data_IF_240809286831
#
_entry.id   IF_240809286831
#
_cell.length_a   1.000
_cell.length_b   1.000
_cell.length_c   1.000
_cell.angle_alpha   90.00
_cell.angle_beta   90.00
_cell.angle_gamma   90.00
#
_symmetry.space_group_name_H-M   'P 1'
#
loop_
_entity.id
_entity.type
_entity.pdbx_description
1 polymer ?
#
# COMPACT_ATOMS: atom_id res chain seq x y z
N UNK A 1 8.41 19.86 17.97
CA UNK A 1 9.16 18.37 18.59
C UNK A 1 10.74 18.33 18.26
N UNK A 2 10.54 17.61 16.59
CA UNK A 2 11.58 16.99 15.84
C UNK A 2 12.29 18.04 15.74
N UNK A 3 11.80 19.16 15.47
CA UNK A 3 12.89 20.01 14.46
C UNK A 3 13.30 20.74 15.96
N UNK A 4 12.81 21.35 17.28
CA UNK A 4 13.52 21.66 18.32
C UNK A 4 14.31 21.15 19.01
N UNK A 5 14.30 19.19 18.75
CA UNK A 5 15.58 18.45 19.50
C UNK A 5 16.79 19.27 18.04
N UNK A 6 16.61 18.44 16.71
CA UNK A 6 17.71 19.11 16.47
C UNK A 6 18.26 20.31 16.02
N UNK A 7 17.34 21.46 16.02
CA UNK A 7 17.59 22.74 16.44
C UNK A 7 18.64 23.14 17.69
N UNK A 8 18.51 22.26 18.82
CA UNK A 8 19.14 22.10 19.93
C UNK A 8 21.02 21.43 19.82
N UNK A 9 20.69 20.38 18.91
CA UNK A 9 22.12 19.87 18.36
C UNK A 9 22.71 20.39 16.87
N UNK A 10 21.96 21.94 17.01
CA UNK A 10 22.49 22.32 15.54
C UNK A 10 22.40 21.45 14.46
N UNK A 11 21.52 20.46 14.20
CA UNK A 11 20.93 20.08 12.96
C UNK A 11 19.82 21.01 12.61
N UNK A 12 19.92 20.96 11.38
CA UNK A 12 19.10 21.46 10.00
C UNK A 12 17.95 20.29 9.95
N UNK A 13 16.83 20.10 10.05
CA UNK A 13 15.95 19.33 9.67
C UNK A 13 14.48 20.32 9.28
N UNK A 14 14.53 20.33 7.77
CA UNK A 14 13.14 21.39 7.23
C UNK A 14 12.52 20.23 6.60
N UNK A 15 12.82 18.74 6.14
CA UNK A 15 11.34 17.95 5.34
C UNK A 15 11.48 16.84 6.44
N UNK A 16 10.45 15.93 5.73
CA UNK A 16 10.03 14.74 6.13
C UNK A 16 9.71 13.88 5.34
N UNK A 17 10.26 12.22 5.66
CA UNK A 17 9.81 10.96 5.56
C UNK A 17 8.59 10.37 6.06
N UNK A 18 7.54 10.65 5.91
CA UNK A 18 6.49 9.88 7.02
C UNK A 18 6.28 8.46 6.27
N UNK A 19 6.20 7.47 7.53
CA UNK A 19 5.55 6.43 7.45
C UNK A 19 5.06 5.94 8.87
N UNK A 20 4.18 4.94 8.60
CA UNK A 20 3.44 4.53 9.93
C UNK A 20 2.26 2.92 9.03
N UNK A 21 2.22 2.64 10.17
CA UNK A 21 1.53 0.92 9.66
C UNK A 21 -0.12 1.05 10.33
N UNK A 22 -0.74 0.36 9.75
CA UNK A 22 -2.29 0.27 9.93
C UNK A 22 -3.12 1.75 10.14
N UNK A 23 -3.52 2.04 11.18
CA UNK A 23 -3.87 3.14 12.00
C UNK A 23 -3.06 4.67 11.88
N UNK A 24 -1.43 3.94 12.47
CA UNK A 24 -0.48 5.24 11.57
C UNK A 24 -0.43 5.40 10.07
N UNK A 25 -0.53 4.29 9.59
CA UNK A 25 -0.52 4.72 7.80
C UNK A 25 -1.96 4.80 7.69
N UNK A 26 -2.65 5.42 7.86
CA UNK A 26 -3.45 6.57 7.62
C UNK A 26 -2.76 7.44 8.32
N UNK A 27 -2.56 7.90 9.53
CA UNK A 27 -2.00 9.35 9.74
C UNK A 27 -1.29 9.76 8.95
N UNK A 28 0.05 8.91 7.79
CA UNK A 28 0.83 8.98 7.37
C UNK A 28 0.30 9.40 6.15
N UNK A 29 -0.89 9.36 5.87
CA UNK A 29 -2.01 9.41 4.60
C UNK A 29 -1.88 11.18 5.24
N UNK A 30 -3.08 11.16 6.23
CA UNK A 30 -3.57 12.71 6.99
C UNK A 30 -2.21 13.72 7.08
N UNK A 31 -1.25 13.64 7.24
CA UNK A 31 -0.11 14.11 7.89
C UNK A 31 0.24 14.56 6.51
N UNK A 32 0.03 14.04 5.10
CA UNK A 32 1.08 14.52 3.95
C UNK A 32 -0.35 15.19 3.03
N UNK A 33 -1.34 15.25 3.40
CA UNK A 33 -2.75 16.40 3.08
C UNK A 33 -2.30 17.79 3.68
N UNK A 34 -1.62 17.86 5.47
CA UNK A 34 -1.82 19.00 6.20
C UNK A 34 -0.56 19.83 6.46
N UNK A 35 0.96 18.95 5.93
CA UNK A 35 2.05 19.25 6.73
C UNK A 35 2.93 19.25 5.13
N UNK A 36 3.47 20.48 4.15
CA UNK A 36 4.02 20.53 3.51
C UNK A 36 5.61 20.49 3.55
N UNK A 37 5.93 19.83 4.46
CA UNK A 37 7.51 19.18 4.97
C UNK A 37 7.36 17.48 4.56
N UNK A 38 6.55 17.49 4.78
CA UNK A 38 6.49 16.23 3.80
C UNK A 38 6.84 15.92 2.33
N UNK A 39 8.13 15.23 1.89
CA UNK A 39 8.05 15.04 0.72
C UNK A 39 8.19 13.82 0.33
N UNK A 40 7.91 12.72 1.50
CA UNK A 40 7.80 11.26 0.48
C UNK A 40 7.15 10.55 2.22
N UNK A 41 5.69 9.62 1.60
CA UNK A 41 5.57 8.69 2.40
C UNK A 41 5.72 7.52 1.71
N UNK A 42 5.49 6.70 2.86
CA UNK A 42 5.23 5.36 2.95
C UNK A 42 4.23 4.30 4.32
N UNK A 43 3.04 4.19 3.54
CA UNK A 43 1.98 3.77 4.42
C UNK A 43 1.70 2.33 4.18
N UNK A 44 1.88 1.81 5.21
CA UNK A 44 2.39 0.32 5.43
C UNK A 44 0.79 -0.54 5.74
N UNK A 45 0.24 -1.87 5.19
CA UNK A 45 -1.06 -2.38 6.14
C UNK A 45 -2.11 -1.28 6.11
N UNK A 46 -2.31 -0.63 5.23
CA UNK A 46 -4.09 0.41 4.97
C UNK A 46 -4.26 0.57 3.78
N UNK A 47 -4.58 -0.82 3.28
CA UNK A 47 -4.95 -0.68 1.93
C UNK A 47 -6.39 -1.02 1.72
N UNK A 48 -6.99 0.59 2.10
CA UNK A 48 -8.29 1.03 2.10
C UNK A 48 -8.96 2.11 1.66
N UNK A 49 -8.10 3.07 0.83
CA UNK A 49 -8.62 4.00 0.63
C UNK A 49 -9.40 3.74 -0.60
N UNK A 50 -10.28 4.60 -0.40
CA UNK A 50 -12.06 4.03 -1.03
C UNK A 50 -12.90 3.48 -0.18
N UNK A 51 -12.95 3.83 0.62
CA UNK A 51 -13.30 2.96 2.17
C UNK A 51 -14.40 2.25 1.26
N UNK A 52 -15.18 2.85 1.12
CA UNK A 52 -16.41 1.93 0.80
C UNK A 52 -16.44 1.07 -0.25
N UNK A 53 -15.84 0.94 -1.19
CA UNK A 53 -15.49 -0.17 -2.37
C UNK A 53 -14.09 -1.28 -1.81
N UNK A 54 -13.41 -0.46 -0.98
CA UNK A 54 -12.68 -1.54 -0.33
C UNK A 54 -13.03 -2.56 0.64
N UNK A 55 -14.51 -1.63 1.77
CA UNK A 55 -15.15 -2.83 2.53
C UNK A 55 -16.01 -3.68 1.42
N UNK A 56 -16.77 -3.36 1.01
CA UNK A 56 -17.50 -3.98 -0.28
C UNK A 56 -16.63 -5.01 -0.55
N UNK A 57 -15.65 -4.51 -1.14
CA UNK A 57 -14.68 -5.55 -1.97
C UNK A 57 -14.17 -7.07 -0.85
N UNK A 58 -13.93 -6.54 0.25
CA UNK A 58 -13.81 -7.15 1.89
C UNK A 58 -15.08 -8.38 1.51
N UNK A 59 -16.24 -7.71 1.93
CA UNK A 59 -17.25 -8.54 1.93
C UNK A 59 -17.46 -9.56 0.66
N UNK A 60 -16.97 -9.09 -0.11
CA UNK A 60 -17.65 -10.40 -1.58
C UNK A 60 -16.64 -11.48 -1.15
N UNK A 61 -14.97 -10.65 -0.98
CA UNK A 61 -14.15 -11.53 -0.86
C UNK A 61 -13.90 -12.82 -0.24
N UNK A 62 -14.31 -12.43 1.25
CA UNK A 62 -14.56 -13.34 2.81
C UNK A 62 -15.84 -14.01 2.63
N UNK A 63 -17.19 -13.65 1.78
CA UNK A 63 -18.28 -13.92 2.14
C UNK A 63 -18.82 -13.22 3.52
N UNK A 64 -18.07 -12.81 4.35
CA UNK A 64 -18.33 -12.12 5.63
C UNK A 64 -17.11 -10.93 5.77
N UNK A 65 -17.72 -9.97 7.32
CA UNK A 65 -16.54 -9.59 7.75
C UNK A 65 -15.77 -9.94 8.62
N UNK A 66 -14.53 -10.34 8.47
CA UNK A 66 -13.32 -10.53 9.09
C UNK A 66 -13.65 -10.15 10.47
N UNK A 67 -12.93 -10.94 11.09
CA UNK A 67 -13.27 -10.82 12.21
C UNK A 67 -11.84 -9.24 13.30
N UNK A 68 -11.45 -9.46 12.28
CA UNK A 68 -10.29 -8.25 12.36
C UNK A 68 -10.77 -6.89 12.32
N UNK A 69 -11.86 -6.70 11.29
CA UNK A 69 -13.06 -5.70 11.25
C UNK A 69 -14.54 -5.66 12.36
N UNK A 70 -14.38 -6.48 13.00
CA UNK A 70 -15.66 -6.61 13.78
C UNK A 70 -16.21 -5.46 14.89
N UNK A 71 -14.75 -4.83 15.21
CA UNK A 71 -15.63 -3.41 15.71
C UNK A 71 -15.93 -2.12 14.76
N UNK A 72 -15.99 -2.20 13.65
CA UNK A 72 -16.61 -1.47 13.13
C UNK A 72 -17.89 -2.20 12.37
N UNK A 73 -18.23 -3.73 12.54
CA UNK A 73 -19.23 -3.75 12.49
C UNK A 73 -20.40 -3.72 13.16
N UNK A 74 -19.72 -4.05 14.70
CA UNK A 74 -20.58 -3.75 15.70
C UNK A 74 -21.10 -2.28 16.09
N UNK A 75 -20.36 -1.29 15.56
CA UNK A 75 -20.79 0.16 15.44
C UNK A 75 -21.38 0.17 14.63
N UNK A 76 -22.14 -0.48 13.14
CA UNK A 76 -22.62 -0.75 12.44
C UNK A 76 -22.43 0.77 11.41
N UNK A 77 -21.13 0.16 10.91
CA UNK A 77 -20.16 1.13 9.96
C UNK A 77 -20.48 0.68 8.14
N UNK A 78 -20.77 -0.82 8.40
CA UNK A 78 -21.56 -1.23 7.22
C UNK A 78 -22.49 -0.86 6.79
N UNK A 79 -23.49 -0.78 7.16
CA UNK A 79 -25.09 -0.32 7.22
C UNK A 79 -24.98 1.29 6.97
N UNK A 80 -24.18 1.78 7.30
CA UNK A 80 -23.65 3.56 7.34
C UNK A 80 -22.84 3.76 6.18
N UNK A 81 -22.46 3.31 5.32
CA UNK A 81 -21.80 3.16 4.19
C UNK A 81 -22.33 4.33 3.40
N UNK A 82 -23.81 4.18 2.64
CA UNK A 82 -24.52 4.58 2.00
C UNK A 82 -25.33 5.74 2.58
N UNK A 83 -25.15 5.91 3.93
CA UNK A 83 -26.04 7.05 4.10
C UNK A 83 -25.18 8.46 3.56
N UNK A 84 -26.10 9.40 3.67
CA UNK A 84 -25.94 11.48 3.75
C UNK A 84 -24.54 11.43 4.59
N UNK A 85 -24.69 11.13 5.95
CA UNK A 85 -24.08 11.36 6.83
C UNK A 85 -22.48 11.17 6.61
N UNK A 86 -22.63 9.67 6.23
CA UNK A 86 -21.39 9.00 6.39
C UNK A 86 -20.56 9.50 5.27
N UNK A 87 -21.22 9.87 4.23
CA UNK A 87 -20.82 10.28 2.94
C UNK A 87 -19.22 11.76 3.49
N UNK A 88 -20.44 12.47 4.09
CA UNK A 88 -20.20 13.87 4.66
C UNK A 88 -18.92 13.24 5.43
N UNK A 89 -18.75 12.59 6.12
CA UNK A 89 -18.01 12.56 7.42
C UNK A 89 -16.70 11.85 6.54
N UNK A 90 -16.61 10.90 5.35
CA UNK A 90 -15.75 10.47 4.68
C UNK A 90 -14.97 11.91 4.16
N UNK A 91 -15.62 13.13 3.61
CA UNK A 91 -15.05 14.03 2.92
C UNK A 91 -13.98 14.77 3.73
N UNK A 92 -14.20 14.40 5.43
CA UNK A 92 -13.07 15.42 5.87
C UNK A 92 -12.35 14.06 6.52
N UNK A 93 -12.11 12.60 6.98
CA UNK A 93 -11.30 11.55 7.27
C UNK A 93 -10.80 11.18 6.50
N UNK A 94 -11.25 10.48 5.24
CA UNK A 94 -10.70 9.45 4.79
C UNK A 94 -9.92 10.29 3.30
N UNK A 95 -8.62 9.70 3.41
CA UNK A 95 -7.48 10.50 2.64
C UNK A 95 -7.56 10.36 1.47
N UNK A 96 -8.72 9.36 0.56
CA UNK A 96 -9.09 9.03 -1.09
C UNK A 96 -9.61 10.77 -1.20
N UNK A 97 -10.51 11.53 -0.50
CA UNK A 97 -11.18 12.34 -0.92
C UNK A 97 -9.87 13.59 -0.76
N UNK A 98 -8.56 13.33 -0.66
CA UNK A 98 -7.39 14.28 -0.75
C UNK A 98 -6.56 13.95 -1.78
N UNK A 99 -6.94 13.05 -2.79
CA UNK A 99 -5.99 12.26 -3.40
C UNK A 99 -4.71 13.21 -4.08
N UNK A 100 -5.39 13.96 -5.03
CA UNK A 100 -5.00 15.28 -5.55
C UNK A 100 -3.42 15.64 -5.04
N UNK A 101 -3.57 15.82 -3.12
CA UNK A 101 -2.78 16.47 -2.93
C UNK A 101 -1.28 15.02 -2.83
N UNK A 102 -1.67 14.39 -3.30
CA UNK A 102 -0.32 13.00 -2.91
C UNK A 102 0.52 13.45 -4.24
N UNK A 103 0.77 14.23 -4.33
CA UNK A 103 1.79 14.53 -5.20
C UNK A 103 3.52 13.90 -5.32
N UNK A 104 3.75 14.08 -4.26
CA UNK A 104 4.89 13.70 -3.49
C UNK A 104 5.18 12.06 -3.61
N UNK A 105 6.64 11.66 -3.75
CA UNK A 105 6.88 10.12 -3.93
C UNK A 105 6.22 9.00 -2.72
N UNK A 106 5.62 7.91 -3.23
CA UNK A 106 4.82 7.14 -2.09
C UNK A 106 4.87 5.64 -2.58
N UNK A 107 5.60 5.18 -1.52
CA UNK A 107 6.24 3.51 -1.06
C UNK A 107 4.87 2.92 -0.67
N UNK A 108 3.79 1.87 -1.01
CA UNK A 108 2.82 1.44 -0.62
C UNK A 108 2.64 -0.06 -0.19
N UNK A 109 2.98 -0.40 1.03
CA UNK A 109 2.83 -1.81 1.42
C UNK A 109 2.29 -2.48 2.65
N UNK A 110 1.94 -3.42 1.08
CA UNK A 110 0.76 -3.84 1.82
C UNK A 110 0.50 -5.68 2.40
N UNK A 111 0.22 -6.65 2.93
CA UNK A 111 0.33 -7.88 3.59
C UNK A 111 -0.26 -8.58 2.15
N UNK A 112 0.28 -9.77 1.55
CA UNK A 112 -0.46 -10.48 0.51
C UNK A 112 -1.57 -11.36 1.16
N UNK A 113 -1.52 -11.17 2.79
CA UNK A 113 -2.36 -12.65 3.44
C UNK A 113 -3.40 -11.89 4.48
N UNK A 114 -3.30 -10.46 4.01
CA UNK A 114 -4.06 -9.75 5.63
C UNK A 114 -5.82 -9.89 5.75
N UNK A 115 -5.49 -9.97 7.12
CA UNK A 115 -6.75 -10.32 7.56
C UNK A 115 -7.80 -9.17 7.59
N UNK A 116 -7.56 -7.52 7.57
CA UNK A 116 -7.94 -6.43 7.66
C UNK A 116 -8.28 -5.93 6.11
N UNK A 117 -7.59 -6.20 5.08
CA UNK A 117 -7.69 -5.86 3.83
C UNK A 117 -7.26 -6.71 2.75
N UNK A 118 -8.64 -6.88 1.89
CA UNK A 118 -8.42 -7.59 0.79
C UNK A 118 -7.21 -7.62 -0.30
N UNK A 119 -6.36 -8.18 -0.73
CA UNK A 119 -5.02 -8.47 -1.37
C UNK A 119 -5.03 -7.58 -2.72
N UNK A 120 -6.09 -6.99 -3.14
CA UNK A 120 -6.42 -6.13 -4.57
C UNK A 120 -7.10 -5.36 -3.96
N UNK A 121 -7.35 -4.81 -3.20
CA UNK A 121 -8.07 -3.22 -2.76
C UNK A 121 -7.39 -2.00 -3.09
N UNK A 122 -5.87 -2.31 -3.55
CA UNK A 122 -4.97 -1.22 -4.47
C UNK A 122 -5.91 -0.61 -5.76
N UNK A 123 -6.70 -1.42 -6.27
CA UNK A 123 -7.05 -1.41 -7.87
C UNK A 123 -8.62 -0.37 -7.61
N UNK A 124 -8.68 0.18 -6.42
CA UNK A 124 -10.02 1.03 -6.09
C UNK A 124 -9.50 2.19 -5.98
N UNK A 125 -7.77 2.88 -6.12
CA UNK A 125 -7.56 4.34 -6.02
C UNK A 125 -6.07 4.46 -6.26
N UNK A 126 -5.37 3.25 -6.75
CA UNK A 126 -3.87 3.33 -6.84
C UNK A 126 -3.79 4.23 -8.18
N UNK A 127 -4.53 3.73 -8.83
CA UNK A 127 -3.93 4.41 -10.35
C UNK A 127 -4.15 5.97 -10.39
N UNK A 128 -5.33 6.50 -10.02
CA UNK A 128 -6.15 7.79 -9.35
C UNK A 128 -4.57 8.44 -8.63
N UNK A 129 -4.26 8.13 -7.89
CA UNK A 129 -2.73 8.58 -7.51
C UNK A 129 -1.85 9.59 -7.90
N UNK A 130 -1.29 10.63 -7.78
CA UNK A 130 -0.76 11.49 -8.86
C UNK A 130 1.05 10.97 -8.34
N UNK A 131 1.91 11.58 -8.90
CA UNK A 131 3.09 11.41 -8.80
C UNK A 131 4.27 10.23 -9.08
N UNK A 132 5.30 9.58 -8.51
CA UNK A 132 5.93 8.43 -8.43
C UNK A 132 5.46 7.75 -7.04
N UNK A 133 4.68 6.41 -7.72
CA UNK A 133 3.84 5.70 -6.29
C UNK A 133 4.61 4.18 -7.24
N UNK A 134 5.03 3.80 -6.29
CA UNK A 134 5.87 2.32 -6.01
C UNK A 134 4.20 1.22 -5.21
N UNK A 135 3.70 -0.10 -5.22
CA UNK A 135 3.24 -0.98 -4.87
C UNK A 135 4.07 -1.89 -4.18
N UNK A 136 4.39 -2.47 -3.09
CA UNK A 136 4.23 -3.53 -2.61
C UNK A 136 3.65 -4.69 -1.89
N UNK A 137 3.51 -5.36 -2.35
CA UNK A 137 2.75 -6.51 -1.41
C UNK A 137 3.87 -8.05 -1.15
N UNK A 138 3.89 -7.68 0.32
CA UNK A 138 4.49 -9.31 0.58
C UNK A 138 3.85 -10.23 1.10
N UNK A 139 4.29 -11.48 0.19
CA UNK A 139 3.45 -12.61 -0.05
C UNK A 139 3.46 -13.70 1.41
N UNK A 140 2.81 -14.38 1.16
CA UNK A 140 2.42 -15.52 2.65
C UNK A 140 2.77 -14.03 3.85
N UNK A 141 2.52 -13.45 4.25
CA UNK A 141 2.32 -12.78 5.55
C UNK A 141 0.80 -11.84 6.15
N UNK A 142 0.76 -11.73 6.96
CA UNK A 142 -0.82 -11.02 7.79
C UNK A 142 -0.59 -9.81 7.87
N UNK A 143 -1.53 -9.03 8.52
CA UNK A 143 -1.10 -7.46 9.32
C UNK A 143 0.02 -7.02 10.01
N UNK A 144 0.60 -8.12 10.68
CA UNK A 144 1.97 -7.45 11.21
C UNK A 144 3.21 -7.63 10.26
N UNK A 145 2.81 -7.33 9.20
CA UNK A 145 4.05 -7.24 8.24
C UNK A 145 5.30 -8.22 8.48
N UNK A 146 5.40 -9.14 8.99
CA UNK A 146 6.51 -10.23 9.75
C UNK A 146 7.30 -10.95 7.99
N UNK A 147 7.32 -10.04 7.25
CA UNK A 147 8.09 -10.72 5.85
C UNK A 147 9.75 -10.39 5.72
N UNK A 148 9.82 -10.76 4.41
CA UNK A 148 11.37 -10.28 4.31
C UNK A 148 11.26 -9.11 3.11
N UNK A 149 12.74 -8.45 3.55
CA UNK A 149 12.67 -7.52 2.70
C UNK A 149 12.16 -6.24 3.12
N UNK A 150 11.25 -6.27 4.01
CA UNK A 150 10.46 -5.10 4.49
C UNK A 150 11.44 -3.80 4.74
N UNK A 151 12.09 -4.43 5.81
CA UNK A 151 13.01 -2.84 5.97
C UNK A 151 14.29 -2.74 4.91
N UNK A 152 14.43 -3.40 4.43
CA UNK A 152 16.09 -3.12 3.09
C UNK A 152 14.64 -2.20 2.27
N UNK A 153 13.29 -2.53 1.56
CA UNK A 153 12.83 -1.72 1.06
C UNK A 153 12.52 -0.53 1.40
N UNK A 154 11.95 -0.42 2.45
CA UNK A 154 11.79 0.99 3.18
C UNK A 154 12.76 1.76 3.54
N UNK A 155 13.91 1.21 3.50
CA UNK A 155 15.51 2.31 4.40
C UNK A 155 15.81 2.10 2.09
N UNK A 156 15.33 1.32 1.16
CA UNK A 156 16.64 2.07 0.41
C UNK A 156 15.25 3.17 -0.52
N UNK A 157 13.89 3.09 -0.02
CA UNK A 157 12.78 4.29 -0.57
C UNK A 157 13.73 5.03 0.34
N UNK A 158 13.71 5.54 1.82
CA UNK A 158 13.75 6.62 2.27
C UNK A 158 15.53 6.86 1.64
N UNK A 159 16.70 6.31 1.38
CA UNK A 159 18.00 6.82 1.11
C UNK A 159 17.55 7.09 -0.47
N UNK A 160 16.92 6.89 -1.38
CA UNK A 160 16.69 7.47 -2.60
C UNK A 160 16.53 8.60 -2.83
N UNK A 161 15.13 8.91 -1.56
CA UNK A 161 14.30 10.37 -1.30
C UNK A 161 15.56 10.98 -1.02
N UNK A 162 16.16 11.11 0.22
CA UNK A 162 17.11 11.84 0.82
C UNK A 162 18.07 12.02 -0.19
N UNK A 163 19.00 11.23 -1.02
CA UNK A 163 19.72 11.28 -2.18
C UNK A 163 19.46 11.99 -3.52
N UNK A 164 18.10 12.51 -3.52
CA UNK A 164 17.68 12.47 -4.77
C UNK A 164 17.78 11.46 -5.80
N UNK A 165 17.83 10.41 -5.73
CA UNK A 165 18.29 9.29 -6.57
C UNK A 165 17.03 8.68 -7.33
N UNK A 166 17.28 8.08 -8.67
CA UNK A 166 16.15 8.15 -9.27
C UNK A 166 15.12 6.35 -8.99
N UNK A 167 14.39 6.33 -8.94
CA UNK A 167 13.46 4.79 -8.66
C UNK A 167 13.90 4.06 -10.00
N UNK A 168 14.12 2.63 -9.99
CA UNK A 168 13.56 1.82 -11.14
C UNK A 168 13.02 1.83 -12.14
N UNK A 169 12.25 2.25 -13.50
CA UNK A 169 11.19 2.55 -14.04
C UNK A 169 10.65 0.82 -14.18
N UNK A 170 9.69 0.49 -13.52
CA UNK A 170 8.92 -0.72 -13.95
C UNK A 170 7.54 -0.08 -14.21
N UNK A 171 7.82 -0.66 -16.06
CA UNK A 171 5.86 -0.33 -16.57
C UNK A 171 5.59 -2.26 -16.72
N UNK A 172 3.97 -2.26 -16.84
CA UNK A 172 3.60 -3.38 -16.82
C UNK A 172 2.04 -2.90 -17.12
N UNK A 173 1.82 -3.98 -17.84
CA UNK A 173 0.54 -4.65 -18.90
C UNK A 173 0.06 -5.84 -18.33
N UNK A 174 -1.56 -6.02 -18.71
CA UNK A 174 -1.79 -7.00 -19.18
C UNK A 174 -2.46 -7.16 -20.00
N UNK A 175 -1.89 -8.07 -21.26
CA UNK A 175 -2.73 -8.42 -22.53
C UNK A 175 -2.65 -9.47 -22.97
N UNK A 176 -4.02 -9.97 -23.09
CA UNK A 176 -3.88 -11.43 -23.96
C UNK A 176 -3.86 -12.36 -22.59
N UNK A 177 -4.70 -12.19 -21.39
CA UNK A 177 -4.29 -13.10 -20.00
C UNK A 177 -2.32 -13.08 -19.99
N UNK A 178 -2.01 -12.73 -20.58
CA UNK A 178 -0.58 -12.13 -20.40
C UNK A 178 0.13 -11.37 -19.46
N UNK A 179 0.81 -11.35 -18.24
CA UNK A 179 1.62 -10.20 -17.71
C UNK A 179 2.68 -9.69 -18.51
N UNK A 180 2.93 -8.50 -18.87
CA UNK A 180 4.11 -8.12 -19.41
C UNK A 180 4.80 -6.98 -18.47
N UNK A 181 6.06 -7.11 -18.31
CA UNK A 181 6.76 -6.52 -17.06
C UNK A 181 8.12 -5.95 -18.26
N UNK A 182 8.25 -4.42 -18.19
CA UNK A 182 9.26 -3.83 -18.63
C UNK A 182 10.09 -3.12 -17.63
N UNK A 183 11.35 -3.62 -17.38
CA UNK A 183 12.44 -3.13 -16.06
C UNK A 183 12.89 -2.03 -17.18
N UNK A 184 13.24 -0.76 -15.96
CA UNK A 184 14.79 0.17 -17.17
C UNK A 184 15.74 0.04 -16.15
N UNK A 185 16.64 -0.39 -16.11
CA UNK A 185 17.80 -0.55 -14.45
C UNK A 185 19.15 -0.97 -15.73
N UNK A 186 19.69 -0.39 -14.82
CA UNK A 186 21.13 -0.20 -15.18
C UNK A 186 21.78 -1.63 -14.23
N UNK A 187 21.11 -1.70 -13.08
CA UNK A 187 21.71 -2.64 -12.37
C UNK A 187 21.22 -3.83 -12.62
N UNK A 188 21.81 -4.73 -12.22
CA UNK A 188 21.45 -6.37 -12.40
C UNK A 188 19.91 -6.55 -11.75
N UNK A 189 19.19 -7.23 -12.02
CA UNK A 189 17.83 -7.70 -11.31
C UNK A 189 17.42 -8.98 -11.82
N UNK A 190 16.60 -9.45 -10.90
CA UNK A 190 15.55 -10.61 -10.57
C UNK A 190 14.51 -10.38 -10.78
N UNK A 191 14.03 -11.13 -11.63
CA UNK A 191 12.31 -11.60 -11.34
C UNK A 191 11.49 -12.77 -10.99
N UNK A 192 10.38 -12.61 -10.38
CA UNK A 192 9.70 -13.44 -10.07
C UNK A 192 8.28 -13.53 -10.23
N UNK A 193 7.08 -14.24 -10.93
CA UNK A 193 6.29 -14.40 -10.30
C UNK A 193 5.65 -14.83 -8.82
N UNK A 194 4.74 -14.31 -8.56
CA UNK A 194 4.48 -14.87 -6.84
C UNK A 194 2.67 -14.93 -7.43
N UNK A 195 2.12 -15.96 -7.08
CA UNK A 195 0.71 -16.30 -7.41
C UNK A 195 0.01 -17.08 -6.26
N UNK A 196 -1.48 -16.96 -6.08
CA UNK A 196 -2.19 -17.27 -5.06
C UNK A 196 -3.08 -18.02 -6.15
N UNK A 197 -3.84 -19.15 -5.29
CA UNK A 197 -5.20 -19.62 -6.02
C UNK A 197 -5.81 -20.24 -4.81
N UNK A 198 -6.83 -19.70 -4.82
CA UNK A 198 -7.99 -20.23 -3.91
C UNK A 198 -9.11 -20.73 -4.70
N UNK A 199 -9.93 -22.07 -4.68
CA UNK A 199 -10.85 -22.27 -5.58
C UNK A 199 -12.23 -21.94 -5.66
N UNK A 200 -12.63 -21.92 -4.02
CA UNK A 200 -13.93 -21.54 -3.32
C UNK A 200 -13.85 -20.31 -3.67
N UNK A 201 -13.32 -19.28 -3.14
CA UNK A 201 -13.01 -17.68 -2.69
C UNK A 201 -12.38 -17.21 -3.03
N UNK A 202 -12.21 -15.57 -3.28
CA UNK A 202 -10.94 -14.49 -3.22
C UNK A 202 -10.21 -14.69 -1.82
N UNK A 203 -10.23 -15.36 -0.48
CA UNK A 203 -9.61 -15.59 0.70
C UNK A 203 -8.32 -15.93 0.58
N UNK A 204 -7.52 -14.71 0.96
CA UNK A 204 -6.59 -15.31 0.97
C UNK A 204 -5.85 -15.27 2.32
N UNK A 205 -6.65 -14.91 3.48
CA UNK A 205 -5.80 -14.41 5.35
C UNK A 205 -5.22 -15.77 4.90
N UNK A 206 -4.02 -15.21 5.74
CA UNK A 206 -2.97 -16.29 6.52
C UNK A 206 -3.62 -17.10 7.62
N UNK A 207 -4.62 -16.78 8.19
CA UNK A 207 -5.05 -17.63 9.49
C UNK A 207 -6.43 -18.17 9.10
N UNK A 208 -6.87 -17.90 8.03
CA UNK A 208 -7.67 -19.01 7.26
C UNK A 208 -7.12 -19.72 6.33
N UNK A 209 -6.58 -19.59 5.10
CA UNK A 209 -5.78 -20.54 4.41
C UNK A 209 -4.58 -20.98 4.15
N UNK A 210 -3.92 -20.64 5.19
CA UNK A 210 -2.44 -20.64 5.34
C UNK A 210 -1.76 -20.32 4.02
N UNK A 211 -0.14 -20.22 4.09
CA UNK A 211 0.33 -20.19 2.88
C UNK A 211 0.21 -20.12 1.49
N UNK A 212 -0.35 -19.71 0.75
CA UNK A 212 -1.18 -19.83 -0.50
C UNK A 212 -0.22 -19.28 -1.72
N UNK A 213 0.65 -18.22 -1.51
CA UNK A 213 1.72 -17.63 -2.28
C UNK A 213 2.57 -18.50 -2.93
N UNK A 214 3.05 -18.83 -4.00
CA UNK A 214 3.75 -19.24 -4.16
C UNK A 214 4.58 -18.23 -5.59
N UNK A 215 5.86 -18.72 -4.90
CA UNK A 215 7.43 -17.94 -6.56
C UNK A 215 7.54 -18.81 -7.01
N UNK A 216 7.81 -18.20 -8.52
CA UNK A 216 8.12 -18.80 -9.54
C UNK A 216 9.12 -18.39 -9.79
N UNK A 217 10.23 -18.13 -10.23
CA UNK A 217 11.76 -17.33 -10.95
C UNK A 217 11.00 -17.27 -12.19
N UNK A 218 11.55 -15.99 -12.93
CA UNK A 218 11.27 -15.79 -14.26
C UNK A 218 12.64 -15.64 -14.93
N UNK A 219 12.91 -15.87 -16.25
CA UNK A 219 13.81 -15.93 -17.35
C UNK A 219 13.38 -14.34 -17.98
N UNK A 220 14.59 -13.83 -17.59
CA UNK A 220 14.58 -12.09 -18.41
C UNK A 220 14.55 -12.51 -19.88
N UNK A 221 13.82 -12.13 -21.42
CA UNK A 221 13.77 -11.98 -22.44
C UNK A 221 14.78 -10.83 -22.57
N UNK A 222 16.19 -10.49 -22.60
CA UNK A 222 17.19 -9.65 -23.56
C UNK A 222 16.12 -9.12 -24.74
N UNK A 223 14.91 -8.43 -25.04
CA UNK A 223 15.23 -7.71 -25.96
C UNK A 223 16.27 -6.55 -26.13
N UNK A 224 17.03 -6.50 -26.90
CA UNK A 224 18.06 -5.69 -27.34
C UNK A 224 17.22 -5.13 -28.67
N UNK A 225 17.01 -3.65 -28.29
CA UNK A 225 16.37 -2.93 -29.17
C UNK A 225 14.86 -2.34 -28.32
#
# INVERSE_FOLDING_TARGET
LVQDIAQKNKIDVTEFVVSGASKRGWTTWTTAVIDKRVIAIAPMVIDMLNLNESLENHYRSYGEYSIAVQDYVNYNIPDRMSTKEFEILMKYVEPYYFKEKFTMPKLLINAGSDEFFSTDSWRFYFNELPGDKYLQYVPNVNHSLNGRYLNENLFSFYTRIINDQNFPNIVWEIKNDTLISKVNSEQEYKVSIWEANNKETRDFRLWEEGKLWNQTPLKINSQDE
#
